data_IF_266931198309
#
_entry.id   IF_266931198309
#
_cell.length_a   1.000
_cell.length_b   1.000
_cell.length_c   1.000
_cell.angle_alpha   90.00
_cell.angle_beta   90.00
_cell.angle_gamma   90.00
#
_symmetry.space_group_name_H-M   'P 1'
#
loop_
_entity.id
_entity.type
_entity.pdbx_description
1 polymer ?
#
# COMPACT_ATOMS: atom_id res chain seq x y z
N UNK A 1 0.53 11.52 -14.02
CA UNK A 1 1.34 10.60 -13.67
C UNK A 1 2.57 11.76 -13.99
N UNK A 2 3.34 12.99 -13.13
CA UNK A 2 3.90 13.76 -13.77
C UNK A 2 4.95 12.88 -12.85
N UNK A 3 6.31 11.91 -13.93
CA UNK A 3 7.72 12.18 -13.29
C UNK A 3 8.28 12.59 -12.85
N UNK A 4 8.92 12.69 -12.17
CA UNK A 4 10.11 13.82 -11.62
C UNK A 4 11.13 14.13 -12.66
N UNK A 5 10.98 14.84 -13.99
CA UNK A 5 11.82 15.01 -14.79
C UNK A 5 13.18 15.03 -14.49
N UNK A 6 13.84 14.94 -12.99
CA UNK A 6 15.46 14.77 -12.83
C UNK A 6 15.66 13.04 -12.34
N UNK A 7 14.69 12.56 -12.21
CA UNK A 7 14.59 10.82 -11.49
C UNK A 7 13.79 9.92 -12.77
N UNK A 8 13.31 10.31 -13.70
CA UNK A 8 12.72 9.30 -14.56
C UNK A 8 13.47 8.29 -15.66
N UNK A 9 14.59 9.11 -15.89
CA UNK A 9 15.59 8.66 -16.82
C UNK A 9 17.03 8.39 -16.60
N UNK A 10 17.43 7.18 -17.10
CA UNK A 10 19.01 6.69 -16.67
C UNK A 10 19.67 6.26 -17.86
N UNK A 11 20.80 6.92 -17.67
CA UNK A 11 21.20 7.42 -19.63
C UNK A 11 22.61 6.63 -19.09
N UNK A 12 23.21 5.59 -19.41
CA UNK A 12 24.79 5.35 -19.49
C UNK A 12 25.51 4.79 -20.54
N UNK A 13 26.54 4.90 -21.06
CA UNK A 13 27.57 4.37 -22.42
C UNK A 13 27.94 3.19 -22.16
N UNK A 14 28.22 2.22 -22.45
CA UNK A 14 28.66 0.83 -22.76
C UNK A 14 30.10 0.26 -23.69
N UNK A 15 31.24 0.18 -23.41
CA UNK A 15 31.74 -0.05 -24.47
C UNK A 15 31.95 -1.45 -24.21
N UNK A 16 31.33 -2.12 -25.65
CA UNK A 16 31.32 -3.48 -26.24
C UNK A 16 32.32 -3.78 -26.65
N UNK A 17 33.45 -4.65 -26.55
CA UNK A 17 34.70 -4.55 -27.32
C UNK A 17 34.79 -4.86 -28.84
N UNK A 18 36.12 -4.29 -29.19
CA UNK A 18 36.26 -4.12 -30.29
C UNK A 18 35.12 -5.08 -31.20
N UNK A 19 34.47 -4.49 -32.54
CA UNK A 19 33.69 -5.15 -33.50
C UNK A 19 34.55 -4.58 -34.31
N UNK A 20 35.01 -5.68 -35.38
CA UNK A 20 35.64 -5.24 -36.77
C UNK A 20 34.90 -4.41 -37.67
N UNK A 21 35.81 -2.99 -37.53
CA UNK A 21 35.10 -1.63 -37.66
C UNK A 21 34.87 -1.35 -39.71
N UNK A 22 35.33 -2.78 -40.20
CA UNK A 22 34.69 -3.18 -41.07
C UNK A 22 33.79 -3.64 -41.77
N UNK A 23 32.93 -4.37 -40.62
CA UNK A 23 31.64 -4.59 -41.37
C UNK A 23 30.50 -3.66 -41.00
N UNK A 24 29.93 -3.41 -42.39
CA UNK A 24 28.84 -2.30 -42.01
C UNK A 24 27.46 -2.86 -41.31
N UNK A 25 27.13 -4.35 -41.57
CA UNK A 25 26.32 -4.90 -41.07
C UNK A 25 26.02 -4.45 -39.85
N UNK A 26 25.33 -3.63 -38.82
CA UNK A 26 24.95 -3.93 -37.64
C UNK A 26 23.85 -4.35 -37.04
N UNK A 27 23.81 -5.89 -37.01
CA UNK A 27 23.13 -6.60 -36.55
C UNK A 27 22.08 -6.23 -35.31
N UNK A 28 20.56 -5.93 -35.49
CA UNK A 28 20.15 -5.31 -34.18
C UNK A 28 20.35 -6.76 -32.83
N UNK A 29 20.68 -5.86 -31.80
CA UNK A 29 20.72 -6.65 -30.60
C UNK A 29 19.05 -7.57 -30.40
N UNK A 30 18.99 -7.98 -29.74
CA UNK A 30 18.11 -8.94 -29.70
C UNK A 30 17.85 -9.54 -27.99
N UNK A 31 16.71 -9.70 -27.07
CA UNK A 31 16.74 -10.67 -26.09
C UNK A 31 17.31 -9.84 -24.66
N UNK A 32 16.72 -7.96 -24.87
CA UNK A 32 16.50 -7.35 -23.70
C UNK A 32 15.70 -7.81 -22.87
N UNK A 33 17.15 -7.56 -21.53
CA UNK A 33 16.14 -7.55 -20.30
C UNK A 33 16.53 -6.58 -19.15
N UNK A 34 15.54 -6.02 -18.56
CA UNK A 34 16.52 -5.32 -17.59
C UNK A 34 16.57 -5.99 -16.44
N UNK A 35 17.00 -7.21 -15.92
CA UNK A 35 17.72 -7.84 -14.92
C UNK A 35 16.82 -7.45 -13.93
N UNK A 36 15.93 -7.02 -13.43
CA UNK A 36 14.85 -7.20 -12.37
C UNK A 36 13.61 -7.85 -12.70
N UNK A 37 12.87 -8.68 -12.09
CA UNK A 37 11.58 -9.47 -12.13
C UNK A 37 10.74 -8.59 -12.03
N UNK A 38 9.82 -8.85 -13.07
CA UNK A 38 8.07 -8.14 -13.65
C UNK A 38 8.12 -7.94 -14.77
N UNK A 39 9.50 -7.23 -15.38
CA UNK A 39 9.09 -6.63 -16.66
C UNK A 39 9.83 -7.64 -17.62
N UNK A 40 8.94 -7.72 -18.95
CA UNK A 40 8.95 -8.19 -20.06
C UNK A 40 9.32 -7.00 -20.96
N UNK A 41 10.15 -7.94 -21.67
CA UNK A 41 10.45 -6.48 -22.94
C UNK A 41 10.09 -6.68 -24.32
N UNK A 42 9.61 -5.81 -24.93
CA UNK A 42 8.90 -6.47 -26.55
C UNK A 42 10.49 -6.64 -27.31
N UNK A 43 10.13 -6.82 -28.62
CA UNK A 43 11.36 -6.79 -29.83
C UNK A 43 11.75 -5.50 -29.93
N UNK A 44 12.88 -4.90 -30.24
CA UNK A 44 13.49 -3.61 -30.34
C UNK A 44 12.51 -3.28 -31.98
N UNK A 45 12.60 -2.47 -32.10
CA UNK A 45 12.14 -1.53 -33.48
C UNK A 45 13.24 -0.31 -33.78
N UNK A 46 13.79 -0.54 -35.20
CA UNK A 46 14.93 0.75 -35.38
C UNK A 46 13.63 2.19 -35.66
N UNK A 47 14.68 3.14 -35.53
CA UNK A 47 14.32 4.38 -35.28
C UNK A 47 15.12 5.55 -35.68
N UNK A 48 14.68 6.23 -36.17
CA UNK A 48 15.63 7.24 -36.67
C UNK A 48 16.88 7.72 -35.97
N UNK A 49 17.91 7.29 -36.17
CA UNK A 49 19.54 8.08 -35.48
C UNK A 49 19.41 8.79 -34.35
N UNK A 50 19.77 8.69 -33.51
CA UNK A 50 19.82 9.61 -32.09
C UNK A 50 21.06 10.62 -32.10
N UNK A 51 20.79 11.38 -31.86
CA UNK A 51 22.08 12.49 -32.04
C UNK A 51 22.43 13.00 -30.27
N UNK A 52 23.82 12.52 -29.81
CA UNK A 52 24.14 12.63 -28.64
C UNK A 52 25.15 13.57 -28.58
N UNK A 53 25.58 14.33 -27.57
CA UNK A 53 26.66 15.16 -27.15
C UNK A 53 27.82 14.37 -26.73
N UNK A 54 28.94 14.47 -27.04
CA UNK A 54 29.81 13.80 -26.44
C UNK A 54 31.05 14.67 -25.16
N UNK A 55 30.43 16.32 -25.73
CA UNK A 55 31.74 17.22 -25.46
C UNK A 55 30.84 18.51 -24.77
N UNK A 56 29.58 18.38 -23.69
CA UNK A 56 29.24 18.66 -22.82
C UNK A 56 28.10 20.09 -23.90
N UNK A 57 27.74 19.45 -24.84
CA UNK A 57 26.99 20.63 -25.95
C UNK A 57 27.61 21.32 -27.42
N UNK A 58 28.98 21.13 -27.04
CA UNK A 58 29.41 21.95 -28.18
C UNK A 58 29.59 21.24 -30.04
N UNK A 59 29.53 20.00 -29.40
CA UNK A 59 29.45 19.18 -30.82
C UNK A 59 28.61 17.89 -30.84
N UNK A 60 27.77 17.35 -31.95
CA UNK A 60 26.48 16.25 -31.67
C UNK A 60 27.04 15.15 -32.75
N UNK A 61 27.24 14.15 -31.90
CA UNK A 61 27.76 13.01 -32.89
C UNK A 61 26.30 12.41 -32.95
N UNK A 62 26.62 11.97 -34.64
CA UNK A 62 24.97 11.16 -34.60
C UNK A 62 25.10 9.49 -34.64
N UNK A 63 24.48 8.43 -33.84
CA UNK A 63 24.40 7.17 -33.80
C UNK A 63 24.69 6.38 -35.16
N UNK A 64 25.11 6.06 -35.31
CA UNK A 64 24.98 4.98 -36.79
C UNK A 64 23.33 3.88 -36.78
N UNK A 65 23.02 3.80 -35.47
CA UNK A 65 21.50 3.32 -35.50
C UNK A 65 21.21 3.48 -33.74
N UNK A 66 20.24 3.03 -34.17
CA UNK A 66 18.93 3.65 -32.69
C UNK A 66 17.83 2.89 -32.50
N UNK A 67 17.65 1.80 -31.67
CA UNK A 67 16.30 1.26 -31.46
C UNK A 67 16.10 1.58 -30.26
N UNK A 68 14.02 1.47 -30.41
CA UNK A 68 13.43 1.58 -29.30
C UNK A 68 13.18 0.30 -28.83
N UNK A 69 12.95 -0.06 -27.63
CA UNK A 69 12.55 -1.27 -26.39
C UNK A 69 11.58 -0.58 -25.63
N UNK A 70 10.52 -1.18 -25.97
CA UNK A 70 9.05 -1.10 -24.75
C UNK A 70 9.15 -2.26 -23.84
N UNK A 71 9.41 -1.84 -22.40
CA UNK A 71 9.21 -3.11 -21.34
C UNK A 71 8.32 -2.82 -20.45
N UNK A 72 7.66 -3.34 -20.09
CA UNK A 72 6.39 -3.48 -19.47
C UNK A 72 6.30 -3.86 -18.13
N UNK A 73 6.00 -3.94 -17.06
CA UNK A 73 5.76 -4.28 -15.61
C UNK A 73 4.42 -4.63 -15.64
N UNK A 74 4.49 -6.15 -15.03
CA UNK A 74 3.49 -6.88 -14.22
C UNK A 74 3.89 -7.20 -13.09
N UNK A 75 3.08 -6.78 -12.37
CA UNK A 75 3.19 -7.84 -10.67
C UNK A 75 2.96 -8.84 -10.64
N UNK A 76 2.34 -9.72 -11.47
CA UNK A 76 2.17 -11.28 -11.15
C UNK A 76 3.46 -12.16 -11.39
N UNK A 77 4.26 -11.02 -12.94
CA UNK A 77 5.42 -11.65 -12.46
C UNK A 77 6.25 -11.54 -12.18
N UNK A 78 6.65 -10.31 -11.38
CA UNK A 78 7.06 -9.33 -10.29
C UNK A 78 7.25 -10.39 -9.03
N UNK A 79 6.09 -10.69 -8.63
CA UNK A 79 6.25 -11.90 -7.67
C UNK A 79 4.90 -12.65 -7.50
N UNK A 80 5.10 -13.70 -7.37
CA UNK A 80 3.84 -14.68 -7.30
C UNK A 80 3.58 -14.63 -5.90
N UNK A 81 3.70 -14.16 -4.90
CA UNK A 81 2.83 -13.82 -3.61
C UNK A 81 2.84 -12.37 -3.03
N UNK A 82 2.25 -12.07 -2.43
CA UNK A 82 1.69 -10.90 -2.37
C UNK A 82 3.22 -10.46 -1.38
N UNK A 83 3.19 -8.60 -1.07
CA UNK A 83 4.32 -8.56 -0.22
C UNK A 83 3.57 -7.81 0.84
N UNK A 84 2.51 -7.77 0.57
CA UNK A 84 1.78 -6.61 1.96
C UNK A 84 0.28 -6.98 2.08
N UNK A 85 0.26 -6.67 3.01
CA UNK A 85 -1.92 -6.97 3.90
C UNK A 85 -2.38 -5.70 4.60
N UNK A 86 -3.40 -5.62 4.66
CA UNK A 86 -4.39 -4.86 5.48
C UNK A 86 -5.18 -5.50 6.69
N UNK A 87 -4.73 -4.42 7.47
CA UNK A 87 -5.92 -4.37 8.78
C UNK A 87 -6.56 -3.34 8.89
N UNK A 88 -7.75 -3.63 9.51
CA UNK A 88 -8.78 -2.69 9.71
C UNK A 88 -9.51 -2.74 11.04
N UNK A 89 -10.46 -1.12 11.80
CA UNK A 89 -10.38 -1.04 12.94
C UNK A 89 -11.49 0.57 12.68
N UNK A 90 -12.52 0.24 13.85
CA UNK A 90 -13.24 1.72 13.50
C UNK A 90 -13.30 2.21 15.16
N UNK A 91 -13.84 3.32 15.30
CA UNK A 91 -14.06 3.63 16.74
C UNK A 91 -15.11 3.18 17.32
N UNK A 92 -16.38 2.59 16.43
CA UNK A 92 -17.42 1.90 16.82
C UNK A 92 -17.42 0.93 17.05
N UNK A 93 -16.33 0.53 16.90
CA UNK A 93 -16.04 -1.30 16.88
C UNK A 93 -15.20 -1.80 17.59
N UNK A 94 -14.84 -2.10 19.35
CA UNK A 94 -13.84 -3.18 20.02
C UNK A 94 -12.71 -4.07 19.03
N UNK A 95 -13.06 -4.55 18.34
CA UNK A 95 -12.06 -5.42 17.39
C UNK A 95 -11.62 -5.22 16.18
N UNK A 96 -10.19 -5.76 15.89
CA UNK A 96 -9.84 -4.90 14.92
C UNK A 96 -9.90 -6.10 14.01
N UNK A 97 -9.56 -6.05 13.02
CA UNK A 97 -9.95 -7.02 11.55
C UNK A 97 -8.32 -7.22 11.33
N UNK A 98 -7.76 -8.30 11.48
CA UNK A 98 -6.09 -8.37 11.49
C UNK A 98 -6.22 -9.14 9.52
N UNK A 99 -5.05 -8.53 9.12
CA UNK A 99 -4.37 -9.23 8.00
C UNK A 99 -5.10 -10.62 7.73
N UNK A 100 -5.23 -11.15 7.07
CA UNK A 100 -5.43 -12.81 6.28
C UNK A 100 -4.18 -13.36 6.65
N UNK A 101 -4.50 -14.36 7.11
CA UNK A 101 -3.77 -15.73 7.37
C UNK A 101 -2.97 -15.76 6.45
N UNK A 102 -1.25 -16.07 6.32
CA UNK A 102 -0.95 -16.65 5.50
C UNK A 102 -1.25 -15.72 4.19
N UNK A 103 -1.53 -14.62 4.22
CA UNK A 103 -1.44 -13.77 2.53
C UNK A 103 -0.55 -13.51 2.04
N UNK A 104 1.19 -13.41 2.37
CA UNK A 104 2.38 -13.49 1.34
C UNK A 104 2.88 -14.53 1.83
N UNK A 105 2.54 -15.77 1.75
CA UNK A 105 2.50 -17.19 1.65
C UNK A 105 3.25 -17.97 2.89
N UNK A 106 2.48 -18.71 3.47
CA UNK A 106 3.13 -19.56 4.64
C UNK A 106 4.10 -20.84 4.26
N UNK A 107 4.81 -21.01 2.92
CA UNK A 107 4.66 -22.57 2.31
C UNK A 107 6.52 -22.39 3.05
N UNK A 108 6.44 -23.71 3.42
CA UNK A 108 8.23 -23.78 4.05
C UNK A 108 8.80 -23.66 5.33
N UNK A 109 7.97 -22.47 6.33
CA UNK A 109 8.67 -22.08 7.51
C UNK A 109 8.39 -23.66 8.36
N UNK A 110 9.43 -24.20 9.15
CA UNK A 110 9.09 -24.60 10.30
C UNK A 110 8.24 -24.20 11.48
N UNK A 111 7.81 -24.74 11.96
CA UNK A 111 6.44 -24.15 13.31
C UNK A 111 7.79 -23.64 13.90
N UNK A 112 6.27 -22.47 14.56
CA UNK A 112 6.39 -22.23 16.05
C UNK A 112 8.07 -22.45 16.64
N UNK A 113 8.78 -21.55 16.27
CA UNK A 113 9.48 -21.34 17.30
C UNK A 113 11.01 -21.00 16.98
N UNK A 114 11.65 -21.27 15.63
CA UNK A 114 12.53 -21.29 15.15
C UNK A 114 13.11 -20.52 14.34
N UNK A 115 14.02 -19.52 15.14
CA UNK A 115 14.96 -18.54 14.24
C UNK A 115 15.53 -18.62 13.02
N UNK A 116 15.27 -18.77 11.96
CA UNK A 116 15.85 -19.06 10.69
C UNK A 116 17.37 -18.41 11.13
N UNK A 117 18.19 -19.27 10.88
CA UNK A 117 19.89 -18.49 10.83
C UNK A 117 20.17 -17.36 9.76
N UNK A 118 20.43 -16.35 10.79
CA UNK A 118 20.03 -14.99 9.76
C UNK A 118 21.44 -15.06 9.08
N UNK A 119 21.83 -16.03 8.54
CA UNK A 119 23.71 -16.01 7.59
C UNK A 119 23.39 -17.10 6.56
N UNK A 120 22.55 -17.66 5.95
CA UNK A 120 22.58 -18.40 4.93
C UNK A 120 21.74 -17.93 3.45
N UNK A 121 21.87 -16.93 3.22
CA UNK A 121 21.38 -16.78 1.64
C UNK A 121 21.47 -15.64 1.21
N UNK A 122 22.55 -14.73 0.89
CA UNK A 122 23.34 -14.13 0.10
C UNK A 122 24.05 -15.04 -1.08
N UNK A 123 23.36 -16.16 -1.84
CA UNK A 123 23.59 -16.83 -3.06
C UNK A 123 24.78 -16.39 -4.35
N UNK A 124 23.60 -14.80 -4.50
CA UNK A 124 23.83 -14.12 -5.52
C UNK A 124 23.64 -12.42 -5.56
N UNK A 125 24.71 -11.75 -5.46
CA UNK A 125 24.52 -9.84 -5.64
C UNK A 125 23.85 -9.17 -6.49
N UNK A 126 22.91 -10.23 -7.27
CA UNK A 126 22.47 -9.82 -8.25
C UNK A 126 20.70 -9.88 -8.34
N UNK A 127 20.21 -10.76 -6.98
CA UNK A 127 19.27 -11.41 -6.54
C UNK A 127 18.70 -10.86 -5.08
N UNK A 128 18.11 -9.43 -5.39
CA UNK A 128 16.99 -8.83 -4.10
C UNK A 128 16.91 -10.34 -3.46
N UNK A 129 17.29 -10.29 -1.80
CA UNK A 129 17.15 -11.44 -1.05
C UNK A 129 15.69 -11.30 -0.55
N UNK A 130 15.34 -12.40 0.00
CA UNK A 130 13.82 -12.25 0.39
C UNK A 130 13.67 -11.60 1.40
N UNK A 131 12.29 -11.20 1.24
CA UNK A 131 11.65 -10.32 2.84
C UNK A 131 12.13 -11.10 4.07
N UNK A 132 12.75 -11.17 5.03
CA UNK A 132 13.09 -11.71 5.99
C UNK A 132 12.21 -11.13 6.94
N UNK A 133 11.13 -12.29 7.76
CA UNK A 133 9.74 -11.75 8.60
C UNK A 133 10.33 -12.50 9.70
N UNK A 134 9.77 -12.08 11.17
CA UNK A 134 9.61 -12.54 12.23
C UNK A 134 8.34 -13.49 11.65
N UNK A 135 7.91 -14.42 12.37
CA UNK A 135 6.92 -15.15 12.16
C UNK A 135 5.40 -14.83 12.55
N UNK A 136 4.73 -14.25 11.51
CA UNK A 136 3.43 -13.58 12.17
C UNK A 136 2.36 -14.33 11.31
N UNK A 137 1.03 -14.40 11.63
CA UNK A 137 -0.11 -15.25 10.95
C UNK A 137 -0.57 -14.67 9.73
N UNK A 138 0.21 -13.70 9.27
CA UNK A 138 -0.12 -13.27 7.84
C UNK A 138 1.28 -13.40 6.87
N UNK A 139 2.46 -13.39 7.65
CA UNK A 139 3.75 -13.86 7.00
C UNK A 139 4.12 -12.52 5.79
N UNK A 140 4.00 -11.05 5.93
CA UNK A 140 3.69 -9.87 5.26
C UNK A 140 4.69 -9.12 5.99
N UNK A 141 5.81 -8.71 4.90
CA UNK A 141 6.66 -7.16 5.35
C UNK A 141 6.10 -6.32 5.80
N UNK A 142 5.06 -5.95 4.99
CA UNK A 142 4.45 -4.47 5.16
C UNK A 142 2.76 -4.84 5.50
N UNK A 143 2.97 -4.21 6.91
CA UNK A 143 0.89 -4.15 7.25
C UNK A 143 0.93 -2.44 7.04
N UNK A 144 -0.32 -2.12 5.98
CA UNK A 144 -1.15 -1.20 6.39
C UNK A 144 -2.24 -1.70 6.99
N UNK A 145 -2.18 -0.54 8.17
CA UNK A 145 -3.72 -0.60 9.30
C UNK A 145 -3.95 0.83 9.25
N UNK A 146 -5.52 0.15 8.68
CA UNK A 146 -6.52 1.51 8.37
C UNK A 146 -7.66 2.09 9.41
N UNK A 147 -7.33 2.86 10.35
CA UNK A 147 -7.79 3.05 11.48
C UNK A 147 -9.03 3.94 11.33
N UNK A 148 -10.69 3.81 11.11
CA UNK A 148 -11.45 4.90 11.71
C UNK A 148 -11.89 5.69 12.54
N UNK A 149 -11.02 6.81 13.65
CA UNK A 149 -10.84 7.36 14.10
C UNK A 149 -11.90 8.01 15.00
N UNK A 150 -12.08 8.83 13.94
CA UNK A 150 -13.82 9.58 14.56
C UNK A 150 -14.43 10.13 13.65
N UNK A 151 -15.55 10.20 14.03
CA UNK A 151 -16.50 11.18 13.37
C UNK A 151 -17.27 12.14 13.42
N UNK A 152 -17.16 13.48 13.29
CA UNK A 152 -17.71 14.79 13.88
C UNK A 152 -19.04 14.98 12.64
N UNK A 153 -19.36 16.28 12.97
CA UNK A 153 -20.60 16.23 12.15
C UNK A 153 -20.68 16.03 10.50
N UNK A 154 -19.95 17.60 10.55
CA UNK A 154 -19.48 17.37 8.65
C UNK A 154 -18.22 16.92 8.08
N UNK A 155 -17.06 16.38 8.93
CA UNK A 155 -15.72 15.59 8.58
C UNK A 155 -15.91 14.17 9.45
N UNK A 156 -15.27 13.62 9.17
CA UNK A 156 -14.43 12.30 9.68
C UNK A 156 -13.02 12.11 9.64
N UNK A 157 -12.44 11.61 10.34
CA UNK A 157 -10.81 11.27 10.61
C UNK A 157 -10.57 9.69 10.25
N UNK A 158 -9.38 9.87 9.32
CA UNK A 158 -8.92 8.16 9.44
C UNK A 158 -7.31 8.65 9.56
N UNK A 159 -7.08 7.60 10.29
CA UNK A 159 -5.62 7.13 10.24
C UNK A 159 -5.28 6.03 9.64
N UNK A 160 -3.67 6.31 9.07
CA UNK A 160 -3.02 4.85 8.60
C UNK A 160 -1.90 5.13 9.17
N UNK A 161 -1.56 3.31 9.73
CA UNK A 161 0.26 3.15 9.90
C UNK A 161 0.33 2.22 8.86
N UNK A 162 1.12 2.29 8.32
CA UNK A 162 2.31 1.39 7.71
C UNK A 162 3.70 0.73 8.15
N UNK A 163 3.55 0.20 8.73
CA UNK A 163 4.29 -1.07 9.47
C UNK A 163 4.97 -1.90 8.37
N UNK A 164 6.72 -1.67 8.96
CA UNK A 164 7.58 -2.43 8.15
C UNK A 164 7.95 -3.61 9.51
N UNK A 165 7.99 -5.29 8.79
CA UNK A 165 8.34 -6.14 9.38
C UNK A 165 9.37 -7.04 9.01
N UNK A 166 10.15 -6.35 7.67
CA UNK A 166 11.01 -7.05 7.60
C UNK A 166 11.97 -6.27 8.79
N UNK A 167 12.82 -7.42 8.73
CA UNK A 167 13.94 -7.39 9.65
C UNK A 167 15.34 -6.38 8.96
N UNK A 168 15.75 -6.40 7.43
CA UNK A 168 16.94 -6.55 6.93
C UNK A 168 16.61 -5.25 5.68
N UNK A 169 15.65 -4.76 5.35
CA UNK A 169 15.25 -4.12 4.42
C UNK A 169 14.90 -2.69 5.09
N UNK A 170 15.10 -1.55 4.51
CA UNK A 170 14.65 -0.13 4.65
C UNK A 170 13.95 0.03 3.90
N UNK A 171 12.71 0.54 3.26
CA UNK A 171 12.24 1.01 2.37
C UNK A 171 12.58 2.72 2.34
N UNK A 172 13.37 3.22 1.45
CA UNK A 172 13.70 4.76 1.01
C UNK A 172 12.67 5.02 0.19
N UNK A 173 11.95 6.35 0.01
CA UNK A 173 11.29 6.87 -1.43
C UNK A 173 9.32 6.29 -1.22
N UNK A 174 9.39 5.39 -0.07
CA UNK A 174 8.13 4.19 0.14
C UNK A 174 6.53 5.35 -0.60
N UNK A 175 6.41 4.81 -0.73
CA UNK A 175 4.65 5.21 -1.31
C UNK A 175 3.87 4.63 -1.69
N UNK A 176 2.59 5.01 -0.49
CA UNK A 176 1.20 4.51 -1.04
C UNK A 176 -0.07 4.83 -1.57
N UNK A 177 -0.43 4.19 -2.37
CA UNK A 177 -1.43 4.09 -2.95
C UNK A 177 -3.14 3.68 -2.33
N UNK A 178 -4.17 4.63 -2.01
CA UNK A 178 -5.16 3.66 -1.46
C UNK A 178 -6.36 4.39 -2.77
N UNK A 179 -7.13 3.46 -2.58
CA UNK A 179 -8.61 3.62 -3.41
C UNK A 179 -9.61 4.25 -2.68
N UNK A 180 -10.28 4.97 -2.54
CA UNK A 180 -11.52 5.08 -1.62
C UNK A 180 -12.37 6.48 -2.37
N UNK A 181 -13.90 6.29 -2.73
CA UNK A 181 -14.88 7.16 -2.82
C UNK A 181 -14.12 8.80 -2.45
N UNK A 182 -14.13 8.78 -0.97
CA UNK A 182 -14.56 10.04 -0.55
C UNK A 182 -13.01 10.80 -0.76
N UNK A 183 -12.15 10.32 -1.46
CA UNK A 183 -10.79 10.96 -1.78
C UNK A 183 -11.20 12.44 -2.82
N UNK A 184 -11.94 12.51 -3.32
CA UNK A 184 -12.56 13.63 -4.00
C UNK A 184 -12.89 14.70 -3.54
N UNK A 185 -13.23 13.97 -1.96
CA UNK A 185 -13.55 15.37 -0.50
C UNK A 185 -12.40 15.42 0.32
N UNK A 186 -11.35 15.29 0.62
CA UNK A 186 -10.05 15.12 0.72
C UNK A 186 -9.78 16.54 1.26
N UNK A 187 -9.62 16.78 2.82
CA UNK A 187 -9.34 18.50 3.05
C UNK A 187 -8.20 18.74 3.72
N UNK A 188 -7.46 17.76 4.21
CA UNK A 188 -6.04 17.71 4.77
C UNK A 188 -5.38 16.16 4.99
N UNK A 189 -4.44 15.93 4.94
CA UNK A 189 -3.58 15.16 5.10
C UNK A 189 -2.50 15.30 5.96
N UNK A 190 -1.87 14.55 7.46
CA UNK A 190 -1.33 15.20 8.05
C UNK A 190 0.26 14.03 7.81
N UNK A 191 1.46 14.60 8.01
CA UNK A 191 2.92 14.06 8.42
C UNK A 191 3.22 13.10 7.39
N UNK A 192 1.93 12.94 6.30
CA UNK A 192 2.61 12.71 4.49
C UNK A 192 2.26 13.67 3.88
N UNK A 193 2.71 13.73 2.52
CA UNK A 193 2.19 13.80 1.07
C UNK A 193 1.25 13.09 0.63
N UNK A 194 0.56 14.10 -0.46
CA UNK A 194 -0.36 13.31 -0.54
C UNK A 194 -0.67 14.18 -2.62
N UNK A 195 -1.04 13.55 -3.42
CA UNK A 195 -1.23 13.96 -4.88
C UNK A 195 -2.33 12.63 -4.93
N UNK A 196 -4.00 13.69 -5.83
CA UNK A 196 -4.79 13.15 -5.88
C UNK A 196 -4.55 12.51 -7.84
N UNK A 197 -4.99 10.81 -7.91
CA UNK A 197 -4.39 9.91 -8.83
C UNK A 197 -5.59 10.37 -9.80
N UNK A 198 -6.03 10.57 -11.13
CA UNK A 198 -6.95 11.08 -11.76
C UNK A 198 -6.47 10.46 -13.04
N UNK A 199 -6.65 8.85 -12.85
CA UNK A 199 -6.37 7.98 -14.14
C UNK A 199 -6.85 8.42 -15.46
N UNK A 200 -8.50 8.07 -14.93
CA UNK A 200 -9.31 8.74 -16.05
C UNK A 200 -10.17 9.90 -15.77
N UNK A 201 -9.69 11.23 -16.70
CA UNK A 201 -10.23 12.36 -15.88
C UNK A 201 -11.52 13.03 -15.46
N UNK A 202 -12.45 11.90 -14.94
CA UNK A 202 -13.73 12.56 -13.86
C UNK A 202 -13.48 11.64 -13.23
N UNK A 203 -12.46 10.75 -12.33
CA UNK A 203 -12.55 9.73 -11.27
C UNK A 203 -11.18 10.39 -10.54
N UNK A 204 -12.09 10.92 -9.57
CA UNK A 204 -10.59 11.02 -8.08
C UNK A 204 -11.11 10.57 -7.01
N UNK A 205 -10.59 8.96 -6.93
CA UNK A 205 -11.45 8.24 -6.15
C UNK A 205 -10.05 7.41 -5.64
N UNK A 206 -8.62 8.03 -6.60
CA UNK A 206 -7.41 7.11 -5.97
C UNK A 206 -6.31 8.21 -5.64
N UNK A 207 -5.79 8.14 -4.57
CA UNK A 207 -5.27 9.06 -3.72
C UNK A 207 -3.52 8.14 -3.65
N UNK A 208 -2.92 9.18 -3.54
CA UNK A 208 -1.21 8.86 -3.75
C UNK A 208 -0.26 9.36 -2.61
N UNK A 209 0.09 8.91 -1.34
CA UNK A 209 0.99 9.11 -0.49
C UNK A 209 2.66 8.64 -0.34
N UNK A 210 3.17 9.87 0.23
CA UNK A 210 4.22 9.19 0.23
C UNK A 210 5.07 10.05 1.80
N UNK A 211 6.24 9.92 1.72
CA UNK A 211 7.09 10.78 3.05
C UNK A 211 7.14 11.84 2.90
N UNK A 212 7.49 13.00 3.65
CA UNK A 212 7.91 14.39 3.78
C UNK A 212 9.77 13.58 3.82
N UNK A 213 10.73 14.36 3.27
CA UNK A 213 11.54 14.47 2.88
C UNK A 213 12.59 14.65 4.21
N UNK A 214 13.48 14.32 4.53
CA UNK A 214 14.03 14.16 6.04
C UNK A 214 13.07 13.86 6.92
N UNK A 215 11.99 13.85 6.95
CA UNK A 215 10.93 13.29 8.30
C UNK A 215 10.76 11.71 8.84
N UNK A 216 9.80 11.49 7.53
CA UNK A 216 9.74 10.27 7.70
C UNK A 216 9.43 9.58 5.77
N UNK A 217 10.48 10.14 5.03
CA UNK A 217 10.85 9.48 3.72
C UNK A 217 11.32 8.29 3.91
N UNK A 218 12.23 7.58 5.02
CA UNK A 218 12.57 6.37 4.96
C UNK A 218 11.64 5.48 5.86
N UNK A 219 11.39 4.47 5.73
CA UNK A 219 10.51 3.74 6.65
C UNK A 219 11.70 2.62 6.85
N UNK A 220 12.37 2.18 7.93
CA UNK A 220 12.90 1.26 8.83
C UNK A 220 12.42 0.37 9.09
N UNK A 221 13.27 -0.20 9.18
CA UNK A 221 13.32 -1.72 9.46
C UNK A 221 12.31 -2.43 10.71
N UNK A 222 12.28 -3.59 11.21
CA UNK A 222 11.41 -3.70 11.99
C UNK A 222 11.90 -3.84 13.31
N UNK A 223 11.14 -2.68 14.31
CA UNK A 223 11.51 -2.44 15.46
C UNK A 223 10.33 -1.13 16.43
N UNK A 224 10.72 -0.47 17.16
CA UNK A 224 10.12 0.80 17.54
C UNK A 224 10.30 1.88 17.15
N UNK A 225 10.44 2.38 15.75
CA UNK A 225 10.50 2.94 14.84
C UNK A 225 9.66 2.22 13.60
N UNK A 226 10.25 1.45 13.08
CA UNK A 226 9.68 0.94 12.12
C UNK A 226 8.47 0.82 11.20
N UNK A 227 7.88 2.29 11.63
CA UNK A 227 6.45 2.16 11.23
C UNK A 227 6.27 3.83 10.43
N UNK A 228 5.35 4.13 10.01
CA UNK A 228 5.20 5.36 9.45
C UNK A 228 3.45 5.54 9.69
N UNK A 229 3.19 6.43 10.38
CA UNK A 229 1.66 7.23 10.29
C UNK A 229 1.76 8.55 10.25
N UNK A 230 0.14 8.31 9.46
CA UNK A 230 -0.26 9.88 9.01
C UNK A 230 -1.81 9.88 9.22
N UNK A 231 -2.66 11.18 9.48
CA UNK A 231 -3.81 11.30 9.62
C UNK A 231 -4.09 11.77 8.49
N UNK A 232 -6.05 11.91 8.32
CA UNK A 232 -6.52 12.46 7.64
C UNK A 232 -7.75 13.14 7.98
N UNK A 233 -7.85 13.93 7.08
CA UNK A 233 -9.47 14.91 7.27
C UNK A 233 -10.29 14.50 6.16
N UNK A 234 -11.31 13.90 6.30
CA UNK A 234 -12.01 14.10 4.55
C UNK A 234 -13.64 14.73 4.84
N UNK A 235 -14.11 15.62 4.04
CA UNK A 235 -15.58 15.77 4.25
C UNK A 235 -16.06 14.75 4.28
N UNK A 236 -17.74 14.72 4.67
CA UNK A 236 -18.69 14.09 4.41
C UNK A 236 -19.51 14.42 3.37
N UNK A 237 -19.37 13.62 2.24
CA UNK A 237 -20.36 13.97 0.94
C UNK A 237 -21.74 13.41 1.74
N UNK A 238 -22.53 14.25 1.50
CA UNK A 238 -24.03 14.13 1.67
C UNK A 238 -24.51 13.52 0.37
N UNK A 239 -25.12 12.37 0.97
CA UNK A 239 -25.96 11.46 0.23
C UNK A 239 -24.82 9.69 -0.64
N UNK A 240 -23.89 10.09 -0.01
CA UNK A 240 -22.85 8.97 -0.05
C UNK A 240 -21.78 8.68 0.98
N UNK A 241 -21.33 9.49 1.78
CA UNK A 241 -20.92 9.35 3.28
C UNK A 241 -21.85 8.02 4.07
N UNK A 242 -21.50 6.78 4.53
CA UNK A 242 -21.65 6.12 5.23
C UNK A 242 -21.22 5.29 6.20
N UNK A 243 -21.53 4.48 7.09
CA UNK A 243 -20.69 3.48 8.35
C UNK A 243 -21.26 2.27 7.68
N UNK A 244 -22.92 1.88 7.26
CA UNK A 244 -22.95 0.90 5.96
C UNK A 244 -22.07 0.02 5.31
N UNK A 245 -22.32 -1.26 5.36
CA UNK A 245 -21.02 -2.47 4.60
C UNK A 245 -19.89 -1.86 4.22
N UNK A 246 -19.18 -1.57 5.25
CA UNK A 246 -17.83 -1.03 5.36
C UNK A 246 -17.25 -0.16 4.14
N UNK A 247 -18.44 1.28 3.92
CA UNK A 247 -17.88 2.05 2.71
C UNK A 247 -16.54 2.67 3.52
N UNK A 248 -16.28 2.91 4.84
CA UNK A 248 -15.57 4.38 5.69
C UNK A 248 -13.67 3.25 5.74
N UNK A 249 -13.83 2.20 4.57
CA UNK A 249 -12.52 1.28 4.29
C UNK A 249 -12.06 1.53 3.11
N UNK A 250 -11.32 1.29 2.91
CA UNK A 250 -10.41 1.43 1.24
C UNK A 250 -10.76 0.09 0.52
N UNK A 251 -11.28 0.73 -0.76
CA UNK A 251 -10.96 -0.77 -1.50
C UNK A 251 -10.03 -1.45 -2.28
N UNK A 252 -9.28 -0.62 -2.10
CA UNK A 252 -7.95 -0.94 -2.65
C UNK A 252 -6.20 -0.56 -2.41
N UNK A 253 -5.33 -1.04 -1.65
CA UNK A 253 -4.25 -0.49 -0.98
C UNK A 253 -3.37 -1.34 -2.21
N UNK A 254 -2.31 -0.32 -2.32
CA UNK A 254 -0.90 -0.51 -3.10
C UNK A 254 0.28 0.12 -2.27
N UNK A 255 1.41 -0.64 -2.09
CA UNK A 255 2.61 -0.34 -1.19
C UNK A 255 3.51 -0.20 -2.31
N UNK A 256 4.09 0.69 -2.82
CA UNK A 256 5.51 0.27 -3.81
C UNK A 256 4.72 -0.11 -5.05
N UNK A 257 3.49 -0.04 -5.01
CA UNK A 257 2.96 -0.49 -6.76
C UNK A 257 2.56 -1.86 -6.71
N UNK A 258 2.80 -2.47 -5.54
CA UNK A 258 2.20 -3.57 -5.05
C UNK A 258 1.35 -4.05 -4.28
N UNK A 259 0.08 -4.80 -4.71
CA UNK A 259 -1.34 -4.86 -4.18
C UNK A 259 -1.04 -5.20 -3.03
N UNK A 260 -2.48 -5.31 -1.97
CA UNK A 260 -2.22 -5.40 -0.47
C UNK A 260 -3.26 -6.25 -0.50
N UNK A 261 -3.16 -7.33 0.09
CA UNK A 261 -4.09 -8.38 0.60
C UNK A 261 -5.21 -7.51 1.44
N UNK A 262 -6.21 -7.50 0.68
CA UNK A 262 -7.08 -6.96 1.65
C UNK A 262 -8.38 -7.74 2.64
N UNK A 263 -8.62 -8.01 4.13
CA UNK A 263 -9.67 -8.85 4.31
C UNK A 263 -10.88 -8.99 3.74
N UNK A 264 -11.83 -9.77 3.83
CA UNK A 264 -13.10 -10.37 3.19
C UNK A 264 -13.89 -9.18 3.44
N UNK A 265 -14.63 -7.80 2.50
CA UNK A 265 -15.96 -7.50 3.35
C UNK A 265 -17.15 -7.72 4.33
N UNK A 266 -17.08 -8.79 4.56
CA UNK A 266 -17.65 -10.06 5.47
C UNK A 266 -17.28 -9.55 6.87
N UNK A 267 -15.87 -9.29 7.23
CA UNK A 267 -15.26 -9.15 8.55
C UNK A 267 -15.08 -7.70 8.49
N UNK A 268 -15.40 -6.78 7.89
CA UNK A 268 -14.89 -5.61 8.27
C UNK A 268 -15.81 -4.76 9.33
N UNK A 269 -15.40 -3.78 10.44
CA UNK A 269 -15.75 -3.25 11.32
C UNK A 269 -17.16 -3.01 11.27
N UNK A 270 -18.08 -3.20 11.78
CA UNK A 270 -19.78 -2.95 11.65
C UNK A 270 -20.08 -2.56 12.80
N UNK A 271 -20.95 -0.95 12.34
CA UNK A 271 -21.57 -0.25 14.03
C UNK A 271 -22.61 -1.68 14.39
N UNK A 272 -22.76 -1.75 15.53
CA UNK A 272 -23.34 -2.36 16.78
C UNK A 272 -24.24 -2.72 16.03
N UNK A 273 -24.96 -4.27 15.91
CA UNK A 273 -26.77 -4.18 15.84
C UNK A 273 -27.11 -3.04 16.85
N UNK A 274 -28.57 -2.40 16.95
CA UNK A 274 -29.08 -2.09 18.02
C UNK A 274 -29.86 -3.37 18.47
N UNK A 275 -29.55 -3.94 19.22
CA UNK A 275 -30.32 -5.12 20.09
C UNK A 275 -30.88 -3.53 20.92
N UNK A 276 -31.94 -2.63 20.55
CA UNK A 276 -32.77 -2.09 21.41
C UNK A 276 -32.54 -3.54 22.56
N UNK A 277 -31.88 -3.56 24.08
CA UNK A 277 -31.96 -4.25 25.34
C UNK A 277 -33.35 -3.24 25.66
N UNK A 278 -34.58 -4.04 24.71
CA UNK A 278 -35.76 -3.45 25.83
C UNK A 278 -35.77 -3.62 26.92
N UNK A 279 -35.16 -2.27 28.18
CA UNK A 279 -34.90 -2.35 29.33
C UNK A 279 -36.32 -2.86 29.94
N UNK A 280 -36.82 -3.92 29.98
CA UNK A 280 -37.70 -4.98 31.06
C UNK A 280 -38.01 -4.21 32.16
N UNK A 281 -37.47 -3.41 32.59
CA UNK A 281 -36.98 -2.96 33.64
C UNK A 281 -38.16 -1.78 34.38
N UNK A 282 -39.15 -1.35 33.69
CA UNK A 282 -40.18 -0.11 33.70
C UNK A 282 -41.24 -0.96 34.48
N UNK A 283 -41.69 -2.13 34.09
CA UNK A 283 -42.96 -2.61 34.87
C UNK A 283 -42.92 -3.20 36.51
N UNK A 284 -41.68 -4.05 36.11
CA UNK A 284 -41.51 -4.49 37.89
C UNK A 284 -41.20 -3.32 38.89
N UNK A 285 -41.16 -2.58 38.52
CA UNK A 285 -40.95 -1.14 39.70
C UNK A 285 -42.37 -0.56 40.05
N UNK A 286 -42.99 -0.39 38.75
CA UNK A 286 -44.53 -0.12 39.25
C UNK A 286 -45.32 -0.43 40.00
N UNK A 287 -45.04 -2.00 39.21
CA UNK A 287 -45.75 -3.38 40.18
C UNK A 287 -45.56 -3.43 41.67
N UNK A 288 -44.24 -3.29 41.60
CA UNK A 288 -44.03 -3.65 43.62
C UNK A 288 -43.87 -1.86 44.28
N UNK A 289 -44.48 -1.37 43.56
CA UNK A 289 -44.36 0.31 44.26
C UNK A 289 -45.99 0.02 44.75
N UNK A 290 -47.13 -0.12 43.61
CA UNK A 290 -48.68 -0.36 44.18
C UNK A 290 -48.36 -1.24 45.11
N UNK A 291 -47.76 -2.28 45.15
CA UNK A 291 -48.33 -3.00 45.75
C UNK A 291 -47.41 -2.81 47.78
N UNK A 292 -46.46 -2.55 47.65
CA UNK A 292 -46.35 -1.75 49.07
C UNK A 292 -46.87 -0.91 49.27
N UNK A 293 -47.82 0.46 48.57
CA UNK A 293 -48.94 1.37 48.59
C UNK A 293 -50.22 0.83 48.92
N UNK A 294 -50.71 -0.21 48.89
CA UNK A 294 -51.76 -1.30 48.78
C UNK A 294 -51.40 -1.95 50.96
N UNK A 295 -50.40 -2.58 50.82
CA UNK A 295 -49.82 -3.10 52.32
C UNK A 295 -49.93 -1.63 53.08
N UNK A 296 -49.87 -0.52 52.86
CA UNK A 296 -49.57 0.66 53.66
C UNK A 296 -51.35 1.08 54.16
N UNK A 297 -52.21 0.66 52.89
CA UNK A 297 -53.62 1.14 53.23
C UNK A 297 -54.21 0.34 54.06
N UNK A 298 -53.64 -0.93 53.99
CA UNK A 298 -54.38 -2.03 54.58
C UNK A 298 -54.12 -2.28 55.90
N UNK A 299 -52.78 -1.63 56.42
CA UNK A 299 -52.18 -1.70 58.09
C UNK A 299 -52.88 0.03 58.67
N UNK A 300 -53.96 0.24 57.95
CA UNK A 300 -53.61 1.80 58.77
C UNK A 300 -55.44 1.81 58.99
#
# INVERSE_FOLDING_TARGET
MIQDPTKYAAVFQMNIGAGDAADSDFDMPQNFRLGVPGYTCAKPVQVAPSKYSSDGGRRWTQALGTWNVTCIYSQYQASTSPKCCVSLSAFYNDSIVHCPKCSCSCQGLPGFGETPPLLQQVKDPNQEPPPIVRCTPHMCPIRVHWHVKQSYKEYWRVKITVNNLNILKNYSGWNLVALHPNFKSLTQVFSFNYHPLSQYGHINDSGMFWGVEYYNDMLLQEGEVGNVQSEMLLHKDEGIFSFREGWVFPRRILFNGDECVMPPPDDYPRLPKNTARAASFTLSIIFSSLFMLLIILIAC
#
